data_IF_996739981410
#
_entry.id   IF_996739981410
#
_cell.length_a   1.000
_cell.length_b   1.000
_cell.length_c   1.000
_cell.angle_alpha   90.00
_cell.angle_beta   90.00
_cell.angle_gamma   90.00
#
_symmetry.space_group_name_H-M   'P 1'
#
loop_
_entity.id
_entity.type
_entity.pdbx_description
1 polymer ?
#
# COMPACT_ATOMS: atom_id res chain seq x y z
N UNK A 1 0.99 -9.49 -2.77
CA UNK A 1 1.18 -9.00 -1.53
C UNK A 1 0.94 -9.64 -0.32
N UNK A 2 1.69 -10.41 0.55
CA UNK A 2 1.73 -10.90 1.58
C UNK A 2 0.57 -10.34 2.13
N UNK A 3 -0.52 -10.84 2.80
CA UNK A 3 -1.57 -10.93 3.64
C UNK A 3 -1.41 -11.31 4.77
N UNK A 4 -0.30 -12.19 5.26
CA UNK A 4 -0.14 -12.45 6.47
C UNK A 4 0.99 -11.62 7.09
N UNK A 5 1.94 -11.19 6.28
CA UNK A 5 2.28 -10.14 7.11
C UNK A 5 1.88 -8.75 7.59
N UNK A 6 1.25 -8.69 6.72
CA UNK A 6 0.01 -7.17 6.92
C UNK A 6 -1.22 -7.35 8.18
N UNK A 7 -1.41 -8.97 7.95
CA UNK A 7 -2.81 -8.76 9.06
C UNK A 7 -1.89 -9.08 10.51
N UNK A 8 -0.51 -9.44 10.44
CA UNK A 8 0.06 -9.73 11.56
C UNK A 8 0.27 -8.36 12.23
N UNK A 9 0.74 -7.17 11.37
CA UNK A 9 1.22 -5.91 11.26
C UNK A 9 -0.44 -5.06 11.66
N UNK A 10 -1.59 -5.11 11.84
CA UNK A 10 -2.39 -4.77 11.89
C UNK A 10 -2.94 -5.50 13.72
N UNK A 11 -2.78 -6.70 13.26
CA UNK A 11 -2.49 -6.87 15.03
C UNK A 11 -1.95 -6.68 16.10
N UNK A 12 -0.55 -6.45 15.66
CA UNK A 12 0.51 -5.98 16.82
C UNK A 12 0.17 -4.39 16.76
N UNK A 13 -0.12 -3.47 16.16
CA UNK A 13 -0.93 -2.35 15.93
C UNK A 13 -1.91 -2.20 16.99
N UNK A 14 -2.77 -2.95 16.92
CA UNK A 14 -4.51 -3.15 17.58
C UNK A 14 -3.83 -3.45 18.99
N UNK A 15 -3.05 -4.26 19.49
CA UNK A 15 -2.84 -4.57 20.85
C UNK A 15 -1.69 -3.66 21.33
N UNK A 16 -1.09 -2.55 20.58
CA UNK A 16 -0.20 -2.02 21.23
C UNK A 16 -1.21 -0.70 21.62
N UNK A 17 -2.36 -0.52 21.25
CA UNK A 17 -3.56 0.02 21.63
C UNK A 17 -4.64 -0.54 22.89
N UNK A 18 -4.07 -1.62 23.32
CA UNK A 18 -4.99 -2.15 24.12
C UNK A 18 -6.08 -2.97 23.83
N UNK A 19 -6.86 -2.63 22.10
CA UNK A 19 -8.07 -2.83 21.28
C UNK A 19 -8.51 -4.34 21.97
N UNK A 20 -9.73 -4.46 21.79
CA UNK A 20 -10.01 -6.18 21.31
C UNK A 20 -10.54 -5.88 19.89
N UNK A 21 -10.63 -6.81 18.99
CA UNK A 21 -11.18 -7.12 17.78
C UNK A 21 -12.32 -6.53 17.55
N UNK A 22 -12.89 -6.71 18.39
CA UNK A 22 -14.51 -6.10 18.43
C UNK A 22 -14.40 -4.70 18.43
N UNK A 23 -13.93 -3.96 19.26
CA UNK A 23 -13.43 -2.95 19.46
C UNK A 23 -13.19 -2.16 18.17
N UNK A 24 -11.86 -2.48 17.53
CA UNK A 24 -11.08 -2.54 16.75
C UNK A 24 -12.10 -2.64 14.97
N UNK A 25 -13.06 -3.32 15.32
CA UNK A 25 -14.36 -3.36 14.29
C UNK A 25 -15.04 -2.43 14.49
N UNK A 26 -15.37 -2.23 15.40
CA UNK A 26 -16.13 -0.47 15.56
C UNK A 26 -16.35 0.15 15.07
N UNK A 27 -14.48 0.92 15.50
CA UNK A 27 -13.69 2.27 14.94
C UNK A 27 -13.80 2.27 13.50
N UNK A 28 -13.62 1.21 12.83
CA UNK A 28 -13.11 1.12 11.09
C UNK A 28 -14.62 0.77 10.60
N UNK A 29 -16.11 0.42 11.33
CA UNK A 29 -16.93 0.49 10.66
C UNK A 29 -17.15 -0.58 9.98
N UNK A 30 -16.75 -1.75 10.78
CA UNK A 30 -17.10 -3.51 10.70
C UNK A 30 -16.77 -4.01 11.71
N UNK A 31 -17.33 -5.52 10.91
CA UNK A 31 -17.00 -6.32 12.75
C UNK A 31 -15.89 -6.96 13.16
N UNK A 32 -16.19 -7.75 14.55
CA UNK A 32 -14.82 -8.24 14.67
C UNK A 32 -14.20 -9.68 13.88
N UNK A 33 -14.85 -10.38 13.28
CA UNK A 33 -14.98 -11.46 12.11
C UNK A 33 -14.01 -10.76 11.03
N UNK A 34 -14.38 -9.42 10.63
CA UNK A 34 -13.81 -9.26 9.79
C UNK A 34 -12.21 -8.45 9.52
N UNK A 35 -12.24 -8.19 11.21
CA UNK A 35 -10.97 -8.09 12.20
C UNK A 35 -10.10 -9.55 12.02
N UNK A 36 -10.56 -10.52 12.51
CA UNK A 36 -9.83 -11.61 12.81
C UNK A 36 -9.65 -12.56 11.39
N UNK A 37 -10.17 -11.90 10.23
CA UNK A 37 -10.21 -12.56 9.19
C UNK A 37 -8.69 -11.54 8.45
N UNK A 38 -8.35 -10.31 8.61
CA UNK A 38 -7.13 -9.46 8.58
C UNK A 38 -6.22 -10.03 9.11
N UNK A 39 -6.31 -10.27 10.42
CA UNK A 39 -5.65 -10.42 11.69
C UNK A 39 -4.65 -11.43 10.80
N UNK A 40 -5.16 -12.62 10.25
CA UNK A 40 -5.45 -14.13 10.38
C UNK A 40 -4.33 -13.81 8.61
N UNK A 41 -4.42 -13.09 7.40
CA UNK A 41 -4.03 -13.05 6.55
C UNK A 41 -5.37 -13.45 5.67
N UNK A 42 -6.31 -14.23 6.30
CA UNK A 42 -7.58 -14.52 5.06
C UNK A 42 -8.27 -13.49 3.82
N UNK A 43 -7.77 -11.88 4.40
CA UNK A 43 -8.35 -11.42 3.40
C UNK A 43 -7.41 -9.97 3.28
N UNK A 44 -7.15 -9.09 2.44
CA UNK A 44 -6.79 -7.59 2.28
C UNK A 44 -7.96 -6.40 3.09
N UNK A 45 -7.03 -5.58 3.51
CA UNK A 45 -8.43 -4.23 3.56
C UNK A 45 -8.52 -3.65 2.32
N UNK A 46 -9.21 -3.15 2.00
CA UNK A 46 -9.70 -1.76 0.88
C UNK A 46 -8.78 -0.81 0.80
N UNK A 47 -7.99 0.03 0.36
CA UNK A 47 -7.21 0.85 0.26
C UNK A 47 -8.04 2.40 0.99
N UNK A 48 -9.50 2.42 0.95
CA UNK A 48 -10.35 3.54 1.71
C UNK A 48 -9.98 2.65 3.89
N UNK A 49 -9.97 1.29 4.00
CA UNK A 49 -9.65 0.80 5.18
C UNK A 49 -8.57 0.56 5.42
N UNK A 50 -7.63 0.81 4.40
CA UNK A 50 -6.35 0.70 5.32
C UNK A 50 -5.96 2.33 5.80
N UNK A 51 -6.59 3.37 5.08
CA UNK A 51 -6.22 4.54 5.45
C UNK A 51 -7.18 4.78 7.20
N UNK A 52 -8.31 4.44 7.44
CA UNK A 52 -8.93 4.42 8.08
C UNK A 52 -8.23 3.35 9.02
N UNK A 53 -7.78 2.45 9.23
CA UNK A 53 -6.66 1.79 10.11
C UNK A 53 -5.64 2.52 10.38
N UNK A 54 -4.50 3.44 9.60
CA UNK A 54 -3.58 4.07 10.07
C UNK A 54 -4.35 4.85 10.72
N UNK A 55 -5.29 5.68 10.59
CA UNK A 55 -5.79 7.31 11.26
C UNK A 55 -6.33 6.23 12.67
N UNK A 56 -7.17 5.11 12.69
CA UNK A 56 -7.72 4.54 14.15
C UNK A 56 -6.84 4.42 14.98
N UNK A 57 -5.03 3.62 14.79
CA UNK A 57 -4.40 2.45 15.08
C UNK A 57 -2.92 3.33 15.01
N UNK A 58 -3.32 4.93 14.70
CA UNK A 58 -2.18 5.78 14.69
C UNK A 58 -1.05 4.90 14.10
N UNK A 59 -1.06 5.28 13.13
CA UNK A 59 0.57 4.18 12.41
C UNK A 59 0.22 4.94 10.89
N UNK A 60 1.45 5.39 10.14
CA UNK A 60 1.10 5.20 8.93
C UNK A 60 1.10 4.60 7.43
N UNK A 61 0.44 4.32 6.62
CA UNK A 61 0.25 3.27 5.57
C UNK A 61 1.21 2.48 5.57
N UNK A 62 2.52 2.99 4.93
CA UNK A 62 3.74 2.39 5.07
C UNK A 62 3.76 1.30 6.27
N UNK A 63 4.16 1.77 7.36
CA UNK A 63 3.99 0.62 8.29
C UNK A 63 3.30 -0.34 8.12
N UNK A 64 2.03 -0.60 7.32
CA UNK A 64 1.45 -1.93 7.52
C UNK A 64 1.57 -2.45 5.86
N UNK A 65 2.31 -1.75 4.89
CA UNK A 65 2.37 -2.11 3.87
C UNK A 65 4.25 -3.02 3.53
N UNK A 66 4.95 -1.61 4.11
CA UNK A 66 6.63 -1.74 3.68
C UNK A 66 7.75 -2.81 3.28
N UNK A 67 6.85 -4.13 3.08
CA UNK A 67 7.74 -5.34 3.10
C UNK A 67 7.01 -6.06 2.27
N UNK A 68 6.17 -5.30 1.29
CA UNK A 68 5.17 -6.19 0.29
C UNK A 68 6.59 -6.22 -0.93
N UNK A 69 6.95 -7.15 -1.19
CA UNK A 69 8.03 -7.37 -2.36
C UNK A 69 6.81 -7.10 -3.43
N UNK A 70 6.95 -5.92 -4.44
CA UNK A 70 6.68 -5.70 -5.24
C UNK A 70 7.89 -6.66 -6.10
N UNK A 71 7.16 -7.67 -6.67
CA UNK A 71 7.96 -8.31 -7.82
C UNK A 71 8.11 -7.13 -8.86
N UNK A 72 8.99 -7.30 -9.32
CA UNK A 72 9.51 -6.25 -10.36
C UNK A 72 8.77 -6.94 -12.16
N UNK A 73 7.90 -7.63 -11.74
CA UNK A 73 7.41 -8.13 -13.31
C UNK A 73 6.32 -6.88 -13.86
N UNK A 74 5.28 -6.31 -12.63
CA UNK A 74 4.69 -5.05 -13.23
C UNK A 74 5.70 -3.53 -13.67
N UNK A 75 7.13 -3.21 -13.74
CA UNK A 75 7.56 -2.32 -14.17
C UNK A 75 7.49 -2.54 -15.51
N UNK A 76 6.46 -2.18 -16.14
CA UNK A 76 6.69 -2.40 -17.69
C UNK A 76 7.68 -1.51 -17.99
N UNK A 77 8.95 -2.17 -18.98
CA UNK A 77 9.84 -1.19 -19.36
C UNK A 77 9.15 -0.10 -19.82
N UNK A 78 9.46 1.06 -19.07
CA UNK A 78 9.45 2.27 -19.68
C UNK A 78 9.27 2.12 -21.13
N UNK A 79 8.27 1.77 -21.97
CA UNK A 79 8.23 2.43 -23.10
C UNK A 79 9.06 3.15 -24.21
N UNK A 80 10.04 3.22 -24.58
CA UNK A 80 10.75 3.89 -24.59
C UNK A 80 9.86 5.10 -25.36
N UNK A 81 10.41 6.08 -25.28
CA UNK A 81 9.16 7.54 -26.12
C UNK A 81 9.40 7.26 -27.45
N UNK A 82 9.34 6.70 -28.42
CA UNK A 82 9.57 6.83 -29.56
C UNK A 82 8.66 8.03 -29.87
N UNK A 83 9.79 9.02 -29.48
CA UNK A 83 9.53 10.70 -30.32
C UNK A 83 9.58 10.99 -31.66
N UNK A 84 8.71 10.43 -32.69
CA UNK A 84 8.33 10.33 -34.04
C UNK A 84 8.75 11.67 -34.72
N UNK A 85 8.24 12.59 -33.91
CA UNK A 85 8.06 14.37 -34.09
C UNK A 85 9.55 14.49 -34.23
N UNK A 86 9.84 15.32 -35.45
CA UNK A 86 11.53 16.00 -35.43
C UNK A 86 11.83 17.23 -34.55
N UNK A 87 10.62 17.77 -34.47
CA UNK A 87 10.79 19.15 -33.69
C UNK A 87 11.00 18.62 -31.79
N UNK A 88 10.48 17.75 -31.66
CA UNK A 88 10.08 16.91 -30.11
C UNK A 88 11.89 16.43 -29.85
N UNK A 89 12.82 15.35 -31.03
CA UNK A 89 13.25 15.27 -30.99
C UNK A 89 14.87 15.96 -30.83
N UNK A 90 14.79 17.33 -31.65
CA UNK A 90 15.97 17.94 -31.60
C UNK A 90 15.81 19.09 -30.03
N UNK A 91 14.54 18.87 -29.79
CA UNK A 91 14.42 19.52 -28.16
C UNK A 91 15.16 18.95 -27.05
N UNK A 92 14.61 17.46 -27.18
CA UNK A 92 15.71 16.36 -26.07
C UNK A 92 16.98 16.45 -26.48
N UNK A 93 17.36 16.40 -28.00
CA UNK A 93 18.70 16.53 -27.78
C UNK A 93 19.59 17.70 -26.98
N UNK A 94 18.48 19.09 -27.55
CA UNK A 94 19.33 20.24 -26.85
C UNK A 94 19.18 20.12 -25.25
N UNK A 95 18.30 19.81 -24.85
CA UNK A 95 18.43 19.67 -23.36
C UNK A 95 19.46 18.41 -22.74
N UNK A 96 19.87 17.46 -23.66
CA UNK A 96 21.04 16.42 -23.12
C UNK A 96 22.38 17.36 -23.22
N UNK A 97 22.21 18.00 -23.78
CA UNK A 97 23.85 18.96 -24.66
C UNK A 97 23.76 19.78 -23.35
N UNK A 98 22.76 20.04 -22.77
CA UNK A 98 22.75 21.63 -21.63
C UNK A 98 23.33 20.43 -19.96
N UNK A 99 21.97 19.32 -19.97
CA UNK A 99 22.45 18.65 -18.61
C UNK A 99 23.58 17.79 -18.76
#
# INVERSE_FOLDING_TARGET
>A
MNSVIIGQRIKDARKSMNLTQKELGYLIYADGKYISRLENGGSLPSLKRLVLLSRVLNRTCDYFIWDIDVMEEDVTPREEIVIRDEQERKLLQLWREIC
#
